data_IF_750720223967
#
_entry.id   IF_750720223967
#
_cell.length_a   1.000
_cell.length_b   1.000
_cell.length_c   1.000
_cell.angle_alpha   90.00
_cell.angle_beta   90.00
_cell.angle_gamma   90.00
#
_symmetry.space_group_name_H-M   'P 1'
#
loop_
_entity.id
_entity.type
_entity.pdbx_description
1 polymer ?
#
# COMPACT_ATOMS: atom_id res chain seq x y z
N UNK A 1 -3.11 24.81 14.20
CA UNK A 1 -3.41 25.72 12.80
C UNK A 1 -3.21 24.87 11.62
N UNK A 2 -3.42 24.92 10.52
CA UNK A 2 -4.11 23.82 9.56
C UNK A 2 -3.00 23.91 8.89
N UNK A 3 -2.28 22.64 9.11
CA UNK A 3 -0.86 22.16 8.72
C UNK A 3 -1.80 21.90 7.33
N UNK A 4 -0.94 22.51 6.42
CA UNK A 4 -1.34 21.82 5.31
C UNK A 4 -0.41 20.41 4.66
N UNK A 5 -1.57 19.62 5.05
CA UNK A 5 -1.70 18.41 4.66
C UNK A 5 -1.75 18.46 2.65
N UNK A 6 -0.80 18.14 2.10
CA UNK A 6 -0.55 18.51 1.01
C UNK A 6 -1.82 17.81 0.45
N UNK A 7 -2.73 18.35 -0.56
CA UNK A 7 -4.05 17.65 -0.87
C UNK A 7 -3.65 16.43 -1.86
N UNK A 8 -3.05 16.84 -2.61
CA UNK A 8 -2.01 16.25 -3.63
C UNK A 8 -1.27 14.89 -2.62
N UNK A 9 -0.54 14.74 -1.57
CA UNK A 9 0.20 13.98 -1.16
C UNK A 9 -1.15 13.14 -0.51
N UNK A 10 -2.32 13.25 -0.34
CA UNK A 10 -3.15 12.04 -0.11
C UNK A 10 -4.17 11.34 -1.17
N UNK A 11 -4.10 12.49 -2.48
CA UNK A 11 -4.31 12.26 -3.55
C UNK A 11 -4.14 10.90 -4.14
N UNK A 12 -2.40 10.57 -3.63
CA UNK A 12 -1.37 10.17 -4.55
C UNK A 12 -1.26 8.37 -3.20
N UNK A 13 -1.05 9.14 -2.36
CA UNK A 13 -1.29 8.14 -1.41
C UNK A 13 -2.46 6.99 -1.34
N UNK A 14 -3.17 7.52 -1.41
CA UNK A 14 -4.59 6.52 -1.31
C UNK A 14 -4.23 5.71 -2.26
N UNK A 15 -4.17 5.65 -3.49
CA UNK A 15 -4.13 4.07 -4.38
C UNK A 15 -3.04 3.55 -4.09
N UNK A 16 -1.72 3.85 -3.92
CA UNK A 16 -0.83 3.38 -3.10
C UNK A 16 -1.24 2.73 -2.30
N UNK A 17 -1.80 3.39 -1.03
CA UNK A 17 -2.23 2.54 0.09
C UNK A 17 -2.84 1.44 0.03
N UNK A 18 -4.08 1.64 -0.77
CA UNK A 18 -4.92 0.95 -1.14
C UNK A 18 -4.32 -0.64 -1.91
N UNK A 19 -3.27 -0.34 -2.52
CA UNK A 19 -2.73 -1.45 -3.64
C UNK A 19 -1.91 -2.02 -2.33
N UNK A 20 -1.66 -1.68 -1.53
CA UNK A 20 -0.22 -1.83 -0.40
C UNK A 20 -0.84 -3.38 -0.35
N UNK A 21 -2.50 -2.56 0.45
CA UNK A 21 -3.71 -3.61 1.43
C UNK A 21 -3.69 -4.76 0.55
N UNK A 22 -4.16 -4.54 -0.70
CA UNK A 22 -4.78 -5.64 -1.53
C UNK A 22 -3.73 -6.65 -1.61
N UNK A 23 -2.33 -5.94 -1.32
CA UNK A 23 -1.11 -6.96 -2.14
C UNK A 23 -0.83 -7.84 -0.92
N UNK A 24 -0.62 -7.58 0.55
CA UNK A 24 -0.44 -8.02 1.77
C UNK A 24 -1.95 -8.93 1.75
N UNK A 25 -3.05 -8.67 1.32
CA UNK A 25 -4.22 -9.23 1.51
C UNK A 25 -4.03 -10.77 0.63
N UNK A 26 -3.62 -10.53 -0.35
CA UNK A 26 -3.69 -11.30 -1.88
C UNK A 26 -2.70 -12.51 -0.84
N UNK A 27 -1.61 -11.93 -0.25
CA UNK A 27 -0.52 -12.65 0.17
C UNK A 27 -1.07 -13.46 1.31
N UNK A 28 -1.93 -12.97 2.10
CA UNK A 28 -3.03 -13.84 3.38
C UNK A 28 -3.58 -14.66 2.91
N UNK A 29 -4.45 -14.45 1.60
CA UNK A 29 -5.63 -15.35 1.00
C UNK A 29 -4.77 -16.53 0.48
N UNK A 30 -3.11 -16.07 -0.26
CA UNK A 30 -2.69 -17.37 -0.94
C UNK A 30 -2.09 -18.30 0.46
N UNK A 31 -2.22 -18.25 1.56
CA UNK A 31 -1.87 -19.26 2.93
C UNK A 31 -2.85 -20.00 3.02
N UNK A 32 -3.79 -19.52 2.83
CA UNK A 32 -5.38 -20.26 3.52
C UNK A 32 -5.77 -20.90 2.51
N UNK A 33 -5.81 -20.53 1.27
CA UNK A 33 -6.69 -20.86 -0.29
C UNK A 33 -5.52 -21.02 -0.88
N UNK A 34 -5.67 -22.17 -2.24
CA UNK A 34 -4.70 -22.45 -3.13
C UNK A 34 -4.71 -21.21 -4.09
N UNK A 35 -3.26 -20.71 -4.40
CA UNK A 35 -3.37 -19.50 -5.64
C UNK A 35 -3.84 -19.82 -6.85
N UNK A 36 -4.51 -20.57 -7.46
CA UNK A 36 -5.52 -21.05 -8.55
C UNK A 36 -6.93 -21.63 -8.20
N UNK A 37 -7.46 -21.09 -7.26
CA UNK A 37 -8.73 -21.10 -6.77
C UNK A 37 -9.33 -20.12 -7.34
N UNK A 38 -9.96 -19.91 -7.91
CA UNK A 38 -10.99 -19.22 -9.12
C UNK A 38 -11.83 -18.35 -8.04
N UNK A 39 -12.22 -17.99 -6.74
CA UNK A 39 -13.18 -17.79 -5.70
C UNK A 39 -12.94 -16.34 -6.53
N UNK A 40 -13.66 -15.88 -6.47
CA UNK A 40 -14.04 -14.59 -7.16
C UNK A 40 -13.20 -13.04 -6.38
N UNK A 41 -13.18 -13.26 -5.33
CA UNK A 41 -11.81 -12.31 -4.22
C UNK A 41 -10.49 -12.40 -4.53
N UNK A 42 -9.81 -13.75 -4.84
CA UNK A 42 -8.93 -14.20 -5.52
C UNK A 42 -8.68 -14.06 -6.81
N UNK A 43 -9.54 -14.00 -7.74
CA UNK A 43 -9.17 -13.31 -9.34
C UNK A 43 -9.30 -11.71 -9.41
N UNK A 44 -9.86 -11.15 -8.54
CA UNK A 44 -10.08 -9.90 -8.19
C UNK A 44 -8.50 -9.05 -7.96
N UNK A 45 -8.32 -10.03 -6.74
CA UNK A 45 -6.66 -9.72 -6.00
C UNK A 45 -5.65 -10.08 -6.79
N UNK A 46 -5.26 -11.05 -7.72
CA UNK A 46 -4.84 -11.61 -8.80
C UNK A 46 -4.52 -10.19 -9.69
N UNK A 47 -5.77 -9.77 -10.44
CA UNK A 47 -5.64 -8.81 -11.42
C UNK A 47 -5.31 -7.59 -10.75
N UNK A 48 -5.89 -6.84 -9.85
CA UNK A 48 -4.96 -6.12 -9.35
C UNK A 48 -3.72 -5.99 -8.99
N UNK A 49 -2.75 -6.84 -8.13
CA UNK A 49 -1.40 -7.25 -7.53
C UNK A 49 -0.55 -7.66 -8.94
N UNK A 50 -0.77 -8.84 -9.29
CA UNK A 50 -0.02 -9.46 -10.43
C UNK A 50 0.57 -8.53 -11.31
N UNK A 51 -0.07 -7.86 -11.95
CA UNK A 51 0.57 -7.08 -13.10
C UNK A 51 1.65 -5.85 -12.14
N UNK A 52 1.55 -5.28 -11.40
CA UNK A 52 2.33 -4.83 -10.67
C UNK A 52 3.94 -5.04 -10.06
N UNK A 53 3.39 -6.86 -9.59
CA UNK A 53 4.40 -7.81 -9.14
C UNK A 53 5.11 -8.20 -10.49
N UNK A 54 4.83 -8.08 -11.29
CA UNK A 54 5.31 -8.66 -13.14
C UNK A 54 6.19 -7.24 -13.15
N UNK A 55 5.63 -6.14 -13.28
CA UNK A 55 6.47 -5.09 -14.11
C UNK A 55 7.75 -4.97 -12.92
N UNK A 56 7.67 -4.94 -11.30
CA UNK A 56 8.36 -4.63 -10.66
C UNK A 56 9.43 -6.06 -10.41
N UNK A 57 9.23 -7.26 -11.18
CA UNK A 57 10.12 -8.81 -11.24
C UNK A 57 11.41 -8.13 -11.97
N UNK A 58 12.28 -7.26 -12.64
CA UNK A 58 12.88 -6.73 -13.20
C UNK A 58 13.89 -5.89 -11.49
N UNK A 59 12.94 -5.39 -10.56
CA UNK A 59 14.16 -4.88 -9.90
C UNK A 59 13.55 -5.79 -8.45
N UNK A 60 12.88 -7.11 -8.70
CA UNK A 60 12.56 -7.84 -7.36
C UNK A 60 14.18 -8.71 -7.20
N UNK A 61 15.11 -8.59 -6.84
CA UNK A 61 15.98 -9.46 -6.52
C UNK A 61 15.90 -10.88 -6.39
N UNK A 62 16.91 -11.96 -7.18
CA UNK A 62 16.82 -13.46 -7.21
C UNK A 62 16.39 -14.09 -5.93
N UNK A 63 16.55 -13.39 -4.82
CA UNK A 63 16.41 -14.67 -3.55
C UNK A 63 14.89 -14.26 -3.51
N UNK A 64 13.76 -13.47 -4.04
CA UNK A 64 12.46 -13.08 -3.74
C UNK A 64 11.81 -14.14 -4.49
N UNK A 65 11.03 -15.86 -3.81
CA UNK A 65 10.37 -16.75 -4.03
C UNK A 65 8.80 -15.99 -4.50
N UNK A 66 8.49 -16.65 -5.65
CA UNK A 66 7.44 -16.08 -6.53
C UNK A 66 6.18 -15.86 -5.74
N UNK A 67 5.67 -16.81 -4.84
CA UNK A 67 5.00 -16.46 -4.08
C UNK A 67 4.50 -15.38 -2.63
N UNK A 68 5.76 -15.15 -2.76
CA UNK A 68 6.45 -13.80 -1.86
C UNK A 68 6.40 -12.33 -2.73
N UNK A 69 6.35 -12.62 -3.72
CA UNK A 69 6.02 -11.49 -4.73
C UNK A 69 5.33 -10.16 -4.78
N UNK A 70 4.23 -10.24 -4.21
CA UNK A 70 3.07 -9.62 -3.42
C UNK A 70 3.66 -8.66 -2.64
N UNK A 71 4.00 -9.63 -1.09
CA UNK A 71 4.54 -9.53 -0.35
C UNK A 71 5.53 -8.24 -0.24
N UNK A 72 6.83 -8.41 -1.49
CA UNK A 72 7.58 -7.71 -1.91
C UNK A 72 7.10 -6.45 -2.02
N UNK A 73 6.12 -6.27 -3.25
CA UNK A 73 5.64 -5.32 -3.38
C UNK A 73 5.23 -4.02 -2.69
N UNK A 74 4.47 -4.94 -1.72
CA UNK A 74 3.66 -3.98 -0.76
C UNK A 74 4.85 -3.43 0.29
N UNK A 75 5.85 -4.39 0.67
CA UNK A 75 7.54 -3.62 1.42
C UNK A 75 7.40 -2.07 0.38
N UNK A 76 7.48 -2.88 -1.17
CA UNK A 76 8.37 -1.20 -1.88
C UNK A 76 7.44 -0.24 -1.97
N UNK A 77 5.98 -0.45 -1.84
CA UNK A 77 5.13 0.33 -1.85
C UNK A 77 4.92 1.21 -0.24
N UNK A 78 5.23 0.65 0.97
CA UNK A 78 5.59 0.87 1.79
C UNK A 78 6.91 2.05 1.83
N UNK A 79 7.98 1.66 1.30
CA UNK A 79 8.99 2.09 1.33
C UNK A 79 8.67 3.22 0.27
N UNK A 80 8.07 3.53 -0.55
CA UNK A 80 7.99 4.54 -1.45
C UNK A 80 7.04 5.71 -0.97
N UNK A 81 5.69 5.31 -0.07
CA UNK A 81 4.84 5.94 0.76
C UNK A 81 5.94 6.96 1.72
N UNK A 82 6.39 5.71 2.83
CA UNK A 82 6.88 6.62 3.48
C UNK A 82 8.43 7.50 3.64
N UNK A 83 9.23 7.15 2.73
CA UNK A 83 10.50 7.94 2.72
C UNK A 83 10.45 8.51 1.04
N UNK A 84 9.76 8.59 0.33
CA UNK A 84 9.71 9.05 -1.12
C UNK A 84 8.95 9.98 -1.45
N UNK A 85 7.31 9.79 -0.66
CA UNK A 85 6.36 10.99 -0.69
C UNK A 85 6.33 12.08 -0.20
N UNK A 86 7.01 11.47 1.12
CA UNK A 86 7.68 13.15 2.13
C UNK A 86 8.79 14.14 1.28
N UNK A 87 9.58 13.25 0.92
CA UNK A 87 10.46 13.34 0.45
C UNK A 87 10.26 14.54 -1.30
N UNK A 88 9.73 13.95 -1.40
CA UNK A 88 8.89 14.48 -3.27
C UNK A 88 7.86 15.63 -2.98
N UNK A 89 7.10 16.01 -1.79
CA UNK A 89 6.25 16.57 -1.22
C UNK A 89 6.85 17.74 -0.50
N UNK A 90 7.70 17.28 -0.03
CA UNK A 90 8.27 18.19 0.95
C UNK A 90 7.46 18.51 2.23
N UNK A 91 6.88 17.36 2.85
CA UNK A 91 6.30 17.24 4.53
C UNK A 91 7.72 16.52 5.52
N UNK A 92 7.77 16.80 6.47
CA UNK A 92 8.00 15.78 7.53
C UNK A 92 7.08 15.14 8.11
N UNK A 93 7.83 13.58 8.30
CA UNK A 93 6.56 12.48 9.19
C UNK A 93 7.15 12.27 10.02
N UNK A 94 6.52 12.84 11.56
CA UNK A 94 6.88 12.88 12.51
C UNK A 94 6.60 10.97 13.11
N UNK A 95 6.27 10.29 12.63
CA UNK A 95 5.69 8.99 13.09
C UNK A 95 5.22 8.11 11.69
N UNK A 96 5.01 6.76 12.06
CA UNK A 96 4.13 6.00 11.13
C UNK A 96 2.68 6.28 11.27
N UNK A 97 2.27 7.43 11.92
CA UNK A 97 0.95 7.68 11.64
C UNK A 97 0.78 8.77 11.53
N UNK A 98 2.08 9.92 11.01
CA UNK A 98 1.94 10.91 10.35
C UNK A 98 1.51 10.78 9.08
N UNK A 99 1.47 9.75 8.11
CA UNK A 99 1.03 9.81 6.96
C UNK A 99 -0.45 10.46 6.66
N UNK A 100 -0.57 11.28 5.30
CA UNK A 100 -1.84 11.81 5.08
C UNK A 100 -2.90 11.15 4.92
N UNK A 101 -3.23 9.87 4.80
CA UNK A 101 -4.05 9.26 5.00
C UNK A 101 -4.42 8.91 6.45
N UNK A 102 -3.41 8.75 7.18
CA UNK A 102 -3.95 8.66 8.65
C UNK A 102 -4.03 9.57 9.31
N UNK A 103 -3.84 10.60 8.99
CA UNK A 103 -4.35 12.08 9.39
C UNK A 103 -5.36 12.29 9.17
N UNK A 104 -5.85 12.03 8.04
CA UNK A 104 -7.25 11.80 7.15
C UNK A 104 -8.61 10.97 7.82
N UNK A 105 -7.71 9.41 8.30
CA UNK A 105 -9.16 8.98 9.44
C UNK A 105 -9.03 9.40 10.70
N UNK A 106 -7.75 10.29 11.54
CA UNK A 106 -7.83 11.08 12.50
C UNK A 106 -8.51 11.96 12.79
N UNK A 107 -8.47 12.67 11.43
CA UNK A 107 -9.70 13.95 11.90
C UNK A 107 -10.51 13.81 11.74
N UNK A 108 -11.51 12.93 11.02
CA UNK A 108 -13.07 12.54 10.61
C UNK A 108 -13.07 11.69 11.90
N UNK A 109 -12.21 11.42 12.90
CA UNK A 109 -12.35 10.53 14.04
C UNK A 109 -12.86 11.61 14.82
N UNK A 110 -12.16 12.40 15.02
CA UNK A 110 -12.12 13.62 15.53
C UNK A 110 -13.16 14.64 15.97
N UNK A 111 -13.89 14.42 14.30
CA UNK A 111 -15.62 15.29 13.90
C UNK A 111 -16.31 14.94 14.68
N UNK A 112 -15.72 13.14 14.47
CA UNK A 112 -17.25 12.32 14.87
C UNK A 112 -17.24 12.01 16.52
N UNK A 113 -16.20 12.16 16.95
CA UNK A 113 -16.57 11.96 18.66
C UNK A 113 -16.25 10.58 19.59
N UNK A 114 -15.34 9.79 18.57
CA UNK A 114 -15.07 8.29 18.78
C UNK A 114 -13.58 8.54 19.57
#
# INVERSE_FOLDING_TARGET
MGDDVPALGVLIDLPLGILMWCAILRFLLSMVVKEDSKTGVMRLLNGLVMPPVHLLRHATPRWVIERTGPLYLAFLLFILRFYVAPLALGYDITGLGGLPLENLILSVRTEVGL
#
